data_IF_799681522101
#
_entry.id   IF_799681522101
#
_cell.length_a   1.000
_cell.length_b   1.000
_cell.length_c   1.000
_cell.angle_alpha   90.00
_cell.angle_beta   90.00
_cell.angle_gamma   90.00
#
_symmetry.space_group_name_H-M   'P 1'
#
loop_
_entity.id
_entity.type
_entity.pdbx_description
1 polymer ?
#
# COMPACT_ATOMS: atom_id res chain seq x y z
N UNK A 1 -15.48 0.87 13.31
CA UNK A 1 -16.18 2.02 12.48
C UNK A 1 -16.14 3.35 12.76
N UNK A 2 -14.49 3.75 12.51
CA UNK A 2 -14.97 4.99 13.00
C UNK A 2 -15.09 5.69 11.86
N UNK A 3 -16.11 6.92 12.29
CA UNK A 3 -16.52 7.99 11.28
C UNK A 3 -15.71 8.97 11.92
N UNK A 4 -14.82 9.16 10.71
CA UNK A 4 -13.93 10.52 10.68
C UNK A 4 -14.72 11.85 10.82
N UNK A 5 -16.42 11.99 10.07
CA UNK A 5 -16.51 13.38 9.58
C UNK A 5 -17.69 13.24 10.69
N UNK A 6 -18.58 12.83 11.28
CA UNK A 6 -19.19 12.57 12.11
C UNK A 6 -19.62 13.84 12.54
N UNK A 7 -20.63 14.56 12.53
CA UNK A 7 -21.17 16.17 13.03
C UNK A 7 -20.46 17.47 12.07
N UNK A 8 -19.52 16.87 11.46
CA UNK A 8 -18.96 17.74 10.76
C UNK A 8 -19.63 18.75 9.73
N UNK A 9 -19.69 19.76 9.31
CA UNK A 9 -20.41 20.33 8.02
C UNK A 9 -19.93 20.24 6.99
N UNK A 10 -20.86 19.98 5.70
CA UNK A 10 -19.91 19.72 4.83
C UNK A 10 -18.90 20.12 4.36
N UNK A 11 -18.87 21.59 3.89
CA UNK A 11 -18.03 22.68 3.72
C UNK A 11 -16.83 22.41 4.54
N UNK A 12 -16.77 21.65 5.44
CA UNK A 12 -15.23 21.76 6.15
C UNK A 12 -14.76 20.39 6.04
N UNK A 13 -16.06 19.62 5.77
CA UNK A 13 -14.99 18.37 4.69
C UNK A 13 -14.81 18.46 3.70
N UNK A 14 -15.38 19.33 2.71
CA UNK A 14 -14.73 19.62 1.57
C UNK A 14 -13.22 19.84 1.57
N UNK A 15 -13.29 21.15 2.59
CA UNK A 15 -11.76 21.91 2.62
C UNK A 15 -10.83 20.93 3.41
N UNK A 16 -11.18 20.21 4.14
CA UNK A 16 -9.97 19.04 4.69
C UNK A 16 -9.83 18.04 3.78
N UNK A 17 -10.74 17.48 2.86
CA UNK A 17 -10.23 17.04 1.74
C UNK A 17 -9.34 17.41 0.69
N UNK A 18 -9.55 18.79 0.51
CA UNK A 18 -8.71 19.26 -0.18
C UNK A 18 -7.59 19.57 0.13
N UNK A 19 -7.46 19.83 1.42
CA UNK A 19 -6.36 20.58 2.12
C UNK A 19 -5.11 18.86 2.59
N UNK A 20 -5.99 17.40 2.37
CA UNK A 20 -5.63 16.03 2.76
C UNK A 20 -4.85 15.67 0.87
N UNK A 21 -5.51 16.38 0.14
CA UNK A 21 -5.09 16.42 -1.49
C UNK A 21 -4.00 16.50 -1.81
N UNK A 22 -4.02 18.03 -1.28
CA UNK A 22 -2.65 18.90 -1.63
C UNK A 22 -1.34 18.04 -0.49
N UNK A 23 -1.54 17.62 0.06
CA UNK A 23 -0.30 17.21 1.09
C UNK A 23 -0.39 15.48 1.28
N UNK A 24 -0.91 14.82 0.04
CA UNK A 24 -0.37 13.26 -0.10
C UNK A 24 0.99 12.93 0.28
N UNK A 25 1.88 13.58 -0.59
CA UNK A 25 3.28 13.50 -0.25
C UNK A 25 3.93 13.73 1.06
N UNK A 26 3.27 14.12 2.40
CA UNK A 26 3.74 14.05 3.61
C UNK A 26 3.13 13.28 4.41
N UNK A 27 2.09 12.24 3.58
CA UNK A 27 1.78 10.72 4.45
C UNK A 27 2.99 10.08 4.45
N UNK A 28 4.17 10.04 5.46
CA UNK A 28 5.11 9.60 5.45
C UNK A 28 4.69 7.70 5.77
N UNK A 29 5.71 7.12 5.38
CA UNK A 29 5.36 5.50 6.19
C UNK A 29 5.75 5.22 7.33
N UNK A 30 4.68 5.50 8.37
CA UNK A 30 4.17 6.05 9.48
C UNK A 30 4.48 4.18 10.33
N UNK A 31 5.06 4.36 11.26
CA UNK A 31 5.03 2.89 11.73
C UNK A 31 6.23 2.03 11.21
N UNK A 32 7.28 2.32 10.27
CA UNK A 32 7.66 1.69 9.29
C UNK A 32 8.13 0.35 9.04
N UNK A 33 6.31 -0.16 9.15
CA UNK A 33 5.71 -1.74 8.97
C UNK A 33 6.29 -2.15 7.28
N UNK A 34 6.17 -1.06 6.41
CA UNK A 34 6.32 -1.31 5.44
C UNK A 34 7.95 -1.43 4.82
N UNK A 35 8.75 -0.29 5.60
CA UNK A 35 10.30 -0.44 5.48
C UNK A 35 10.83 -1.71 6.26
N UNK A 36 10.17 -1.61 6.99
CA UNK A 36 10.86 -2.76 8.02
C UNK A 36 10.80 -4.44 7.29
N UNK A 37 9.41 -4.51 6.44
CA UNK A 37 9.16 -5.82 6.04
C UNK A 37 8.73 -5.87 4.67
N UNK A 38 9.59 -4.92 3.51
CA UNK A 38 9.58 -4.78 2.36
C UNK A 38 9.74 -3.82 1.41
N UNK A 39 10.79 -3.10 2.34
CA UNK A 39 11.55 -2.56 1.58
C UNK A 39 13.35 -2.82 2.00
N UNK A 40 14.19 -3.45 0.73
CA UNK A 40 15.56 -4.06 0.81
C UNK A 40 15.66 -5.22 2.01
N UNK A 41 14.52 -5.91 1.54
CA UNK A 41 14.59 -7.32 2.08
C UNK A 41 15.35 -8.20 1.78
N UNK A 42 16.57 -8.72 2.31
CA UNK A 42 17.60 -9.49 1.98
C UNK A 42 16.74 -10.47 1.61
N UNK A 43 17.46 -11.83 0.47
CA UNK A 43 16.84 -12.82 -0.28
C UNK A 43 16.39 -14.00 0.68
N UNK A 44 17.21 -14.02 1.35
CA UNK A 44 17.23 -15.17 2.46
C UNK A 44 15.91 -14.82 3.52
N UNK A 45 16.51 -13.75 4.03
CA UNK A 45 14.99 -13.59 4.88
C UNK A 45 13.69 -13.52 4.60
N UNK A 46 13.66 -13.34 3.12
CA UNK A 46 12.13 -13.33 2.05
C UNK A 46 12.29 -14.67 2.09
N UNK A 47 12.88 -15.91 1.58
CA UNK A 47 12.78 -17.28 2.25
C UNK A 47 12.73 -17.98 3.58
N UNK A 48 13.44 -16.98 4.27
CA UNK A 48 12.94 -17.55 5.40
C UNK A 48 11.19 -17.08 6.36
N UNK A 49 10.88 -16.21 5.70
CA UNK A 49 9.37 -16.08 5.81
C UNK A 49 8.82 -16.60 5.15
N UNK A 50 8.57 -17.56 3.86
CA UNK A 50 8.10 -17.97 3.14
C UNK A 50 8.04 -19.67 4.08
N UNK A 51 9.04 -20.07 4.74
CA UNK A 51 8.68 -21.67 5.67
C UNK A 51 8.54 -21.33 6.97
N UNK A 52 8.81 -19.59 7.58
CA UNK A 52 8.15 -19.92 8.92
C UNK A 52 6.73 -19.45 8.83
N UNK A 53 6.54 -18.19 8.21
CA UNK A 53 4.88 -17.69 8.18
C UNK A 53 4.04 -18.61 7.18
N UNK A 54 2.65 -18.63 7.52
CA UNK A 54 1.89 -19.12 6.60
C UNK A 54 1.56 -18.08 5.35
N UNK A 55 2.26 -17.71 4.88
CA UNK A 55 2.11 -16.69 3.63
C UNK A 55 2.47 -17.37 2.31
N UNK A 56 1.57 -16.93 0.93
CA UNK A 56 1.76 -17.70 -0.03
C UNK A 56 3.34 -17.02 -1.07
N UNK A 57 3.37 -15.63 -0.23
CA UNK A 57 4.76 -15.33 -1.10
C UNK A 57 5.11 -14.62 -0.24
N UNK A 58 6.72 -13.82 -0.50
CA UNK A 58 7.27 -13.06 0.52
C UNK A 58 7.64 -11.99 -0.59
N UNK A 59 7.29 -10.50 -0.80
CA UNK A 59 8.17 -9.68 -1.21
C UNK A 59 8.63 -8.69 -0.71
N UNK A 60 9.55 -7.32 -1.59
CA UNK A 60 10.11 -6.52 -1.62
C UNK A 60 10.29 -5.75 -2.47
N UNK A 61 10.32 -3.83 -1.79
CA UNK A 61 10.74 -2.99 -2.87
C UNK A 61 12.04 -3.42 -3.26
N UNK A 62 12.25 -2.40 -3.52
CA UNK A 62 14.13 -2.22 -4.83
C UNK A 62 14.92 -1.40 -3.14
N UNK A 63 13.86 -0.33 -2.80
CA UNK A 63 14.46 0.38 -1.76
C UNK A 63 13.37 1.22 -1.17
N UNK A 64 14.01 2.22 -0.18
CA UNK A 64 12.85 2.91 0.56
C UNK A 64 12.38 3.82 -0.31
N UNK A 65 13.07 4.51 -1.29
CA UNK A 65 12.55 5.55 -2.11
C UNK A 65 11.68 5.32 -3.22
N UNK A 66 11.88 3.78 -4.18
CA UNK A 66 11.21 3.19 -4.63
C UNK A 66 9.71 2.58 -3.63
N UNK A 67 9.60 2.60 -2.24
CA UNK A 67 8.50 2.28 -1.55
C UNK A 67 8.07 3.39 -1.11
N UNK A 68 8.30 4.53 -0.91
CA UNK A 68 7.68 5.79 -1.14
C UNK A 68 7.19 6.40 -2.16
N UNK A 69 8.03 6.25 -3.28
CA UNK A 69 7.59 6.97 -4.79
C UNK A 69 5.99 5.64 -5.48
N UNK A 70 6.27 4.70 -4.81
CA UNK A 70 4.91 3.54 -5.25
C UNK A 70 3.87 4.12 -4.01
N UNK A 71 4.32 4.55 -3.05
CA UNK A 71 2.71 4.60 -1.84
C UNK A 71 2.34 5.90 -2.70
N UNK A 72 3.08 6.74 -2.85
CA UNK A 72 2.68 8.07 -2.98
C UNK A 72 2.13 8.11 -4.64
N UNK A 73 2.24 7.80 -5.41
CA UNK A 73 1.35 7.28 -6.74
C UNK A 73 0.35 6.31 -6.46
N UNK A 74 0.21 5.51 -5.51
CA UNK A 74 -0.88 5.12 -5.22
C UNK A 74 -1.96 5.64 -4.64
N UNK A 75 -1.94 6.64 -3.91
CA UNK A 75 -2.85 7.77 -2.76
C UNK A 75 -2.97 8.49 -3.94
N UNK A 76 -2.03 9.14 -4.94
CA UNK A 76 -2.36 9.93 -5.79
C UNK A 76 -3.16 9.84 -6.78
N UNK A 77 -3.10 8.17 -7.28
CA UNK A 77 -4.24 7.70 -8.37
C UNK A 77 -5.35 7.53 -7.82
N UNK A 78 -5.56 7.17 -6.34
CA UNK A 78 -7.02 6.22 -6.07
C UNK A 78 -7.14 7.36 -5.18
N UNK A 79 -6.92 8.63 -4.77
CA UNK A 79 -7.37 9.72 -3.77
C UNK A 79 -8.85 9.88 -3.86
N UNK A 80 -9.21 10.85 -5.63
CA UNK A 80 -10.65 10.69 -5.67
C UNK A 80 -11.78 9.63 -6.05
N UNK A 81 -11.57 8.50 -6.63
CA UNK A 81 -11.82 7.52 -7.04
C UNK A 81 -12.16 6.53 -6.08
N UNK A 82 -11.77 6.75 -4.90
CA UNK A 82 -11.34 5.79 -3.91
C UNK A 82 -10.97 6.30 -2.43
N UNK A 83 -10.30 6.92 -1.72
CA UNK A 83 -10.11 7.30 -0.40
C UNK A 83 -11.02 8.39 0.24
N UNK A 84 -11.27 9.45 -0.59
CA UNK A 84 -12.52 10.21 -0.67
C UNK A 84 -13.73 9.50 -0.16
N UNK A 85 -13.73 8.85 -0.79
CA UNK A 85 -15.48 7.99 -0.66
C UNK A 85 -14.93 6.81 0.21
N UNK A 86 -14.57 6.26 0.45
CA UNK A 86 -13.70 5.77 1.89
C UNK A 86 -13.54 6.61 3.36
N UNK A 87 -13.29 7.52 3.08
CA UNK A 87 -13.10 8.72 4.59
C UNK A 87 -14.55 9.11 4.89
N UNK A 88 -15.30 9.16 3.86
CA UNK A 88 -17.10 10.19 3.71
C UNK A 88 -17.95 9.06 4.12
N UNK A 89 -17.62 7.36 3.34
CA UNK A 89 -18.90 6.94 3.37
C UNK A 89 -18.19 5.49 3.70
N UNK A 90 -17.33 5.00 3.68
CA UNK A 90 -16.53 3.41 3.95
C UNK A 90 -17.07 2.92 5.65
N UNK A 91 -17.82 1.87 5.47
CA UNK A 91 -18.02 1.35 6.98
C UNK A 91 -16.69 0.57 7.48
N UNK A 92 -15.65 0.23 6.60
CA UNK A 92 -14.75 -0.43 6.73
C UNK A 92 -13.27 0.75 7.38
N UNK A 93 -12.65 0.11 8.96
CA UNK A 93 -11.73 0.67 9.05
C UNK A 93 -10.44 0.82 8.02
N UNK A 94 -10.51 -0.28 7.10
CA UNK A 94 -9.30 -0.40 6.44
C UNK A 94 -9.71 -0.52 5.10
N UNK A 95 -9.60 0.24 3.75
CA UNK A 95 -9.01 0.22 2.36
C UNK A 95 -7.56 -0.32 1.70
N UNK A 96 -7.91 -1.54 1.09
CA UNK A 96 -6.71 -2.14 -0.01
C UNK A 96 -6.70 -1.47 -1.13
N UNK A 97 -5.64 -0.44 -1.83
CA UNK A 97 -5.91 -0.03 -3.14
C UNK A 97 -4.81 -0.85 -3.88
N UNK A 98 -4.47 -1.07 -4.83
CA UNK A 98 -3.69 -1.99 -5.75
C UNK A 98 -3.52 -0.88 -7.33
N UNK A 99 -2.36 -0.80 -7.40
CA UNK A 99 -1.41 -0.13 -8.33
C UNK A 99 -0.56 -0.66 -9.03
N UNK A 100 -0.60 -0.38 -10.53
CA UNK A 100 0.21 -0.73 -11.57
C UNK A 100 1.56 0.28 -12.28
N UNK A 101 2.03 -0.32 -12.35
CA UNK A 101 3.35 0.55 -12.84
C UNK A 101 4.07 0.06 -13.63
N UNK A 102 4.66 1.08 -14.81
CA UNK A 102 5.21 0.45 -16.07
C UNK A 102 6.68 0.28 -15.84
N UNK A 103 7.87 0.65 -14.34
CA UNK A 103 9.08 0.26 -14.40
C UNK A 103 8.97 -1.12 -13.36
N UNK A 104 9.74 -1.72 -13.09
CA UNK A 104 9.96 -2.92 -11.95
C UNK A 104 9.90 -1.84 -10.65
N UNK A 105 9.28 -2.36 -9.68
CA UNK A 105 9.49 -1.76 -8.35
C UNK A 105 9.77 -2.73 -7.21
N UNK A 106 10.05 -4.08 -7.59
CA UNK A 106 10.42 -4.47 -6.59
C UNK A 106 10.86 -6.26 -7.11
N UNK A 107 10.75 -7.11 -6.18
CA UNK A 107 11.07 -8.98 -6.07
C UNK A 107 11.07 -9.23 -5.31
N UNK A 108 10.86 -10.97 -5.23
CA UNK A 108 10.12 -11.44 -4.16
C UNK A 108 10.33 -12.91 -5.10
N UNK A 109 9.83 -14.03 -4.18
CA UNK A 109 9.57 -15.62 -4.02
C UNK A 109 8.08 -15.94 -3.84
N UNK A 110 7.53 -17.22 -4.57
CA UNK A 110 6.57 -17.64 -4.16
C UNK A 110 6.53 -19.05 -3.52
N UNK A 111 5.49 -18.99 -2.35
CA UNK A 111 5.76 -20.83 -1.53
C UNK A 111 6.08 -21.81 -2.82
N UNK A 112 7.32 -22.14 -2.38
CA UNK A 112 7.86 -23.56 -3.03
C UNK A 112 8.28 -23.20 -4.21
N UNK A 113 8.31 -22.21 -4.47
CA UNK A 113 9.12 -21.70 -6.06
C UNK A 113 10.93 -21.60 -5.34
N UNK A 114 11.80 -21.67 -5.89
CA UNK A 114 13.09 -21.26 -5.80
C UNK A 114 13.96 -20.07 -6.65
N UNK A 115 13.10 -19.90 -7.60
CA UNK A 115 12.83 -18.61 -8.46
C UNK A 115 12.59 -17.50 -8.02
N UNK A 116 13.97 -16.37 -8.05
CA UNK A 116 13.32 -14.86 -7.72
C UNK A 116 13.11 -14.52 -8.73
N UNK A 117 11.77 -13.51 -8.65
CA UNK A 117 11.28 -12.49 -9.80
C UNK A 117 11.45 -10.85 -9.09
N UNK A 118 12.20 -10.34 -10.14
CA UNK A 118 12.38 -9.18 -9.75
C UNK A 118 12.04 -8.47 -10.77
N UNK A 119 10.76 -8.39 -11.54
CA UNK A 119 9.73 -8.05 -12.20
C UNK A 119 8.49 -7.52 -12.10
N UNK A 120 8.53 -7.31 -10.66
CA UNK A 120 7.47 -6.96 -9.86
C UNK A 120 6.95 -5.59 -10.07
N UNK A 121 5.77 -5.44 -10.82
CA UNK A 121 5.17 -4.18 -11.35
C UNK A 121 4.26 -3.92 -10.99
N UNK A 122 3.09 -4.45 -9.87
CA UNK A 122 2.01 -4.36 -9.35
C UNK A 122 2.55 -4.55 -7.44
N UNK A 123 1.47 -3.43 -6.90
CA UNK A 123 1.93 -2.97 -5.63
C UNK A 123 0.57 -2.86 -5.05
N UNK A 124 0.41 -3.78 -3.46
CA UNK A 124 -0.73 -2.98 -2.73
C UNK A 124 -0.22 -2.21 -1.80
N UNK A 125 -1.38 -1.20 -2.15
CA UNK A 125 -1.29 -0.57 -0.71
C UNK A 125 -2.05 -0.82 0.55
N UNK A 126 -2.29 -0.67 1.58
CA UNK A 126 -3.67 -0.49 2.80
C UNK A 126 -3.15 0.35 3.71
N UNK A 127 -4.27 1.55 3.57
CA UNK A 127 -4.69 2.35 4.84
C UNK A 127 -5.57 1.93 5.77
N UNK A 128 -5.33 2.40 6.54
CA UNK A 128 -6.41 2.41 8.34
C UNK A 128 -7.06 4.06 8.83
N UNK A 129 -8.34 3.80 8.88
CA UNK A 129 -8.45 5.11 9.35
C UNK A 129 -7.97 5.37 10.57
N UNK A 130 -7.45 6.37 11.09
CA UNK A 130 -7.18 6.93 12.17
C UNK A 130 -7.28 8.19 12.91
N UNK A 131 -8.33 8.58 13.81
CA UNK A 131 -8.60 9.68 14.23
C UNK A 131 -7.62 10.38 14.62
N UNK A 132 -6.39 9.76 15.43
CA UNK A 132 -5.24 10.30 15.64
C UNK A 132 -4.11 10.93 14.85
N UNK A 133 -4.39 10.55 13.62
CA UNK A 133 -3.64 10.55 12.48
C UNK A 133 -4.16 11.96 11.93
N UNK A 134 -2.89 12.86 11.93
CA UNK A 134 -3.09 14.44 11.01
C UNK A 134 -4.03 13.78 9.80
N UNK A 135 -4.18 13.14 9.15
CA UNK A 135 -4.78 12.89 7.75
C UNK A 135 -6.14 12.34 8.20
N UNK A 136 -6.73 11.56 9.31
CA UNK A 136 -7.57 10.90 9.67
C UNK A 136 -7.14 9.22 8.92
N UNK A 137 -6.05 9.06 8.57
CA UNK A 137 -5.43 7.66 8.01
C UNK A 137 -4.36 7.55 7.99
N UNK A 138 -3.70 6.41 8.47
CA UNK A 138 -2.33 5.92 7.75
C UNK A 138 -1.71 4.75 7.28
N UNK A 139 -0.89 4.64 7.22
CA UNK A 139 -0.15 3.52 5.81
C UNK A 139 -0.32 2.21 7.13
N UNK A 140 -0.96 1.35 6.96
CA UNK A 140 -1.10 0.21 7.38
C UNK A 140 0.33 -0.83 6.94
N UNK A 141 0.12 -0.93 5.41
CA UNK A 141 1.50 -1.63 4.58
C UNK A 141 1.13 -1.55 3.61
N UNK A 142 2.55 -1.29 2.76
CA UNK A 142 2.38 -1.55 1.28
C UNK A 142 3.47 -2.63 0.72
N UNK A 143 3.21 -3.59 -0.06
CA UNK A 143 3.96 -4.58 -0.76
C UNK A 143 3.95 -4.64 -1.64
N UNK A 144 5.22 -5.07 -2.94
CA UNK A 144 4.66 -5.92 -4.44
C UNK A 144 4.41 -6.72 -3.99
N UNK A 145 3.60 -6.71 -5.62
CA UNK A 145 2.84 -8.25 -5.63
C UNK A 145 2.82 -8.47 -6.70
N UNK A 146 2.86 -9.91 -7.31
CA UNK A 146 3.32 -10.84 -8.17
C UNK A 146 1.89 -10.71 -9.43
N UNK A 147 2.23 -10.08 -10.98
CA UNK A 147 1.04 -10.35 -11.86
C UNK A 147 0.45 -11.52 -11.86
N UNK A 148 -0.93 -11.55 -12.03
CA UNK A 148 -1.61 -12.81 -12.67
C UNK A 148 -0.11 -13.70 -13.58
N UNK A 149 0.00 -14.78 -13.95
CA UNK A 149 0.38 -15.30 -14.70
C UNK A 149 -0.49 -15.37 -15.68
N UNK A 150 -0.29 -14.60 -16.84
CA UNK A 150 -1.52 -14.98 -18.19
C UNK A 150 -0.58 -16.10 -18.54
N UNK A 151 -1.66 -17.53 -18.14
CA UNK A 151 -1.54 -18.81 -18.79
C UNK A 151 -1.98 -18.70 -20.41
N UNK A 152 -0.72 -18.69 -20.77
CA UNK A 152 -0.80 -18.86 -22.22
C UNK A 152 -1.01 -20.26 -22.33
N UNK A 153 -2.61 -20.76 -22.19
CA UNK A 153 -2.67 -21.99 -22.94
C UNK A 153 -2.44 -21.58 -24.38
N UNK A 154 -1.34 -22.61 -25.13
CA UNK A 154 -1.00 -23.39 -26.15
C UNK A 154 -2.08 -24.10 -26.75
#
# INVERSE_FOLDING_TARGET
MVDLFADIPRETVESTLQTIRENLDQVGLYGGHTLRRHADIQLLALKTRLTKEDIRYATSYWDREVADAVVKGIMKSFFDPGITTWLRYGGDDCISLAGHFSRTIGYGFRKGEERLEENLRKARLVLVKDADADWGFRILTSYPMFGRREKFCG
#
